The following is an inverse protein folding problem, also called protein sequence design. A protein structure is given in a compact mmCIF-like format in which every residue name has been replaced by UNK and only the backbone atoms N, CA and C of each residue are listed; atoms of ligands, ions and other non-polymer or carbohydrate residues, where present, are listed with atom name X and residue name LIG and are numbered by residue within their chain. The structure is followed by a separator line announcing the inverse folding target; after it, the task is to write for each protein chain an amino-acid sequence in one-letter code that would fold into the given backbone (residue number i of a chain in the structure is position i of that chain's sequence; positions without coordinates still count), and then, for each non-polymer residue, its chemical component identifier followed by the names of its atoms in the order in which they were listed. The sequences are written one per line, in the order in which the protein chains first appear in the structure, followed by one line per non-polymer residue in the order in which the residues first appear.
data_IF_423204681766
#
_entry.id   IF_423204681766
#
_cell.length_a   1.000
_cell.length_b   1.000
_cell.length_c   1.000
_cell.angle_alpha   90.00
_cell.angle_beta   90.00
_cell.angle_gamma   90.00
#
_symmetry.space_group_name_H-M   'P 1'
#
loop_
_entity.id
_entity.type
_entity.pdbx_description
1 polymer ?
#
# COMPACT_ATOMS: atom_id res chain seq x y z
N UNK A 1 16.91 -21.22 2.11
CA UNK A 1 16.76 -19.88 2.60
C UNK A 1 16.58 -19.33 1.85
N UNK A 2 15.43 -18.68 1.39
CA UNK A 2 14.44 -17.59 1.89
C UNK A 2 15.18 -16.41 1.55
N UNK A 3 14.55 -15.31 0.99
CA UNK A 3 13.60 -15.03 0.80
C UNK A 3 12.83 -14.07 -0.66
N UNK A 4 12.46 -14.75 -1.33
CA UNK A 4 11.70 -13.54 -2.40
C UNK A 4 10.41 -12.97 -1.57
N UNK A 5 10.80 -12.05 -0.68
CA UNK A 5 9.74 -11.66 0.47
C UNK A 5 9.49 -10.47 -0.02
N UNK A 6 10.27 -10.22 -1.34
CA UNK A 6 10.47 -8.75 -1.90
C UNK A 6 9.37 -8.06 -2.48
N UNK A 7 8.36 -7.32 -1.71
CA UNK A 7 7.57 -5.96 -2.48
C UNK A 7 6.33 -6.53 -2.26
N UNK A 8 5.02 -6.52 -1.43
CA UNK A 8 4.18 -6.21 -1.52
C UNK A 8 3.72 -5.14 -0.71
N UNK A 9 2.61 -4.24 -0.99
CA UNK A 9 2.16 -3.18 -0.96
C UNK A 9 1.33 -3.79 0.85
N UNK A 10 2.21 -2.43 1.77
CA UNK A 10 2.05 -3.33 2.97
C UNK A 10 0.57 -2.65 3.26
N UNK A 11 -0.20 -1.79 2.18
CA UNK A 11 -2.10 -1.22 2.33
C UNK A 11 -2.73 -2.87 1.91
N UNK A 12 -2.21 -2.75 0.71
CA UNK A 12 -3.60 -3.44 -0.22
C UNK A 12 -2.66 -5.10 -0.41
N UNK A 13 -1.76 -5.54 0.00
CA UNK A 13 -1.13 -6.78 -0.65
C UNK A 13 -0.77 -6.97 -2.02
N UNK A 14 -0.60 -5.73 -3.06
CA UNK A 14 -0.60 -6.18 -4.17
C UNK A 14 0.93 -5.98 -4.43
N UNK A 15 1.63 -6.89 -5.24
CA UNK A 15 2.75 -7.38 -5.62
C UNK A 15 3.19 -5.89 -6.62
N UNK A 16 4.58 -5.33 -5.97
CA UNK A 16 5.48 -4.32 -6.65
C UNK A 16 6.52 -4.89 -6.79
N UNK A 17 6.15 -4.94 -8.29
CA UNK A 17 7.75 -5.23 -9.36
C UNK A 17 8.25 -4.55 -9.64
N UNK A 18 9.54 -4.77 -9.52
CA UNK A 18 10.56 -3.68 -9.63
C UNK A 18 10.49 -2.30 -9.23
N UNK A 19 10.29 -2.35 -8.16
CA UNK A 19 10.40 -1.34 -6.63
C UNK A 19 11.79 -1.00 -6.71
N UNK A 20 13.06 0.03 -6.50
CA UNK A 20 13.83 0.14 -6.19
C UNK A 20 14.05 0.35 -4.65
N UNK A 21 15.66 -0.31 -3.81
CA UNK A 21 15.71 -0.27 -2.40
C UNK A 21 15.21 1.07 -1.98
N UNK A 22 15.01 2.27 -2.79
CA UNK A 22 14.29 3.93 -2.61
C UNK A 22 13.04 3.99 -2.95
N UNK A 23 12.41 2.51 -3.26
CA UNK A 23 11.06 3.51 -3.67
C UNK A 23 10.45 3.31 -2.35
N UNK A 24 8.70 3.31 -2.69
CA UNK A 24 7.72 3.32 -1.35
C UNK A 24 7.57 2.23 -1.37
N UNK A 25 7.31 1.78 0.03
CA UNK A 25 6.91 0.09 0.76
C UNK A 25 5.05 0.05 0.04
N UNK A 26 4.70 1.24 -0.45
CA UNK A 26 3.28 0.88 -1.36
C UNK A 26 3.08 1.13 -3.21
N UNK A 27 2.20 0.57 -3.62
CA UNK A 27 1.51 0.55 -4.86
C UNK A 27 1.36 2.42 -5.08
N UNK A 28 1.51 1.94 -6.38
CA UNK A 28 1.43 3.48 -6.97
C UNK A 28 -0.32 3.96 -7.08
N UNK A 29 -1.30 2.86 -7.07
CA UNK A 29 -2.33 3.11 -6.65
C UNK A 29 -2.69 3.33 -5.70
N UNK A 30 -1.91 2.99 -4.46
CA UNK A 30 -2.30 3.10 -3.12
C UNK A 30 -1.56 4.95 -3.06
N UNK A 31 -0.83 5.25 -3.58
CA UNK A 31 0.12 6.31 -3.43
C UNK A 31 -0.71 7.29 -4.27
N UNK A 32 -1.24 7.21 -5.35
CA UNK A 32 -1.97 8.61 -5.97
C UNK A 32 -3.87 8.23 -5.23
N UNK A 33 -4.23 7.56 -4.68
CA UNK A 33 -4.77 7.93 -4.00
C UNK A 33 -4.83 8.38 -2.62
N UNK A 34 -4.03 8.34 -1.88
CA UNK A 34 -3.31 8.33 -0.74
C UNK A 34 -3.32 10.52 -0.92
N UNK A 35 -2.45 10.48 -2.08
CA UNK A 35 -2.45 11.98 -2.33
C UNK A 35 -3.42 12.58 -2.97
N UNK A 36 -4.65 11.98 -3.78
CA UNK A 36 -5.75 12.32 -3.87
C UNK A 36 -6.65 12.94 -3.23
N UNK A 37 -6.56 12.09 -1.81
CA UNK A 37 -7.18 12.11 -0.65
C UNK A 37 -6.53 12.96 0.77
N UNK A 38 -5.13 13.67 -0.02
CA UNK A 38 -4.25 14.47 0.88
C UNK A 38 -4.20 14.00 2.09
N UNK A 39 -3.80 12.01 2.21
CA UNK A 39 -3.95 11.23 3.72
C UNK A 39 -2.62 10.99 3.56
N UNK A 40 -2.19 11.18 4.86
CA UNK A 40 -0.88 10.11 5.37
C UNK A 40 -1.16 8.72 5.11
N UNK A 41 0.38 8.14 4.66
CA UNK A 41 0.12 6.42 4.91
C UNK A 41 -0.72 5.83 5.87
N UNK A 42 -0.06 6.18 7.16
CA UNK A 42 -1.28 5.51 8.24
C UNK A 42 -2.56 5.66 8.29
N UNK A 43 -3.17 6.95 7.72
CA UNK A 43 -4.38 7.21 7.54
C UNK A 43 -5.36 6.46 6.75
N UNK A 44 -4.61 6.61 5.80
CA UNK A 44 -5.29 5.63 4.33
C UNK A 44 -4.97 4.25 4.67
N UNK A 45 -4.13 3.88 5.25
CA UNK A 45 -4.58 2.21 6.07
C UNK A 45 -5.66 2.09 6.73
N UNK A 46 -5.44 3.05 7.60
CA UNK A 46 -6.80 2.69 8.48
C UNK A 46 -8.51 3.37 7.80
N UNK A 47 -7.72 4.29 6.67
CA UNK A 47 -9.27 4.86 6.05
C UNK A 47 -10.00 3.28 5.19
N UNK A 48 -8.63 2.80 4.41
CA UNK A 48 -9.03 1.00 3.76
C UNK A 48 -9.71 0.19 4.58
N UNK A 49 -9.04 -0.16 5.74
CA UNK A 49 -9.22 -1.06 6.53
C UNK A 49 -10.98 -0.77 7.02
N UNK A 50 -11.21 -0.36 7.55
CA UNK A 50 -12.65 0.55 7.73
C UNK A 50 -13.65 0.35 6.72
N UNK A 51 -12.86 0.77 5.56
CA UNK A 51 -13.66 0.68 3.90
C UNK A 51 -13.72 -0.94 3.57
N UNK A 52 -12.94 -1.50 3.86
CA UNK A 52 -13.01 -3.41 3.86
C UNK A 52 -13.81 -3.59 4.60
N UNK A 53 -13.64 -3.15 5.90
CA UNK A 53 -14.88 -3.91 6.94
C UNK A 53 -16.56 -3.42 7.08
N UNK A 54 -16.56 -2.10 6.72
CA UNK A 54 -18.02 -1.63 6.43
C UNK A 54 -18.63 -2.24 4.87
N UNK A 55 -18.04 -2.84 4.04
CA UNK A 55 -18.55 -3.80 2.91
C UNK A 55 -19.19 -4.37 2.76
N UNK A 56 -18.88 -5.47 3.86
CA UNK A 56 -19.56 -7.09 4.28
C UNK A 56 -20.89 -6.81 4.78
#
# INVERSE_FOLDING_TARGET
MNEKDFEKCEICGADLIGIGPDSPLYCEKCIAEMEKLSMSPEKYKQYREIRETMGK
#
